data_IF_838700182565
#
_entry.id   IF_838700182565
#
_cell.length_a   1.000
_cell.length_b   1.000
_cell.length_c   1.000
_cell.angle_alpha   90.00
_cell.angle_beta   90.00
_cell.angle_gamma   90.00
#
_symmetry.space_group_name_H-M   'P 1'
#
loop_
_entity.id
_entity.type
_entity.pdbx_description
1 polymer ?
#
# COMPACT_ATOMS: atom_id res chain seq x y z
N UNK A 1 12.42 -6.97 -15.42
CA UNK A 1 13.80 -6.27 -14.69
C UNK A 1 13.64 -5.56 -14.29
N UNK A 2 13.08 -4.94 -13.03
CA UNK A 2 13.05 -3.63 -12.70
C UNK A 2 13.95 -2.57 -12.79
N UNK A 3 14.34 -2.19 -13.61
CA UNK A 3 15.91 -1.05 -14.13
C UNK A 3 15.25 -0.43 -14.40
N UNK A 4 13.71 0.48 -13.62
CA UNK A 4 13.03 1.42 -13.76
C UNK A 4 13.23 2.77 -12.51
N UNK A 5 12.86 2.15 -11.52
CA UNK A 5 13.13 3.43 -10.30
C UNK A 5 13.24 2.48 -8.82
N UNK A 6 14.66 3.42 -8.40
CA UNK A 6 15.10 2.54 -6.84
C UNK A 6 13.78 2.84 -5.91
N UNK A 7 13.37 2.08 -5.09
CA UNK A 7 12.95 1.92 -3.73
C UNK A 7 13.25 3.40 -3.02
N UNK A 8 14.69 3.55 -2.79
CA UNK A 8 14.75 4.92 -2.34
C UNK A 8 14.20 5.96 -2.99
N UNK A 9 14.41 6.37 -4.38
CA UNK A 9 13.72 7.41 -5.20
C UNK A 9 12.27 7.22 -4.78
N UNK A 10 11.59 6.38 -4.60
CA UNK A 10 9.96 6.60 -4.61
C UNK A 10 9.31 6.75 -3.24
N UNK A 11 10.46 6.01 -2.70
CA UNK A 11 10.00 6.56 -1.07
C UNK A 11 9.96 8.21 -0.60
N UNK A 12 11.55 8.70 -1.14
CA UNK A 12 11.52 10.17 -1.02
C UNK A 12 10.87 10.87 -2.07
N UNK A 13 10.71 10.62 -2.84
CA UNK A 13 9.58 11.15 -3.87
C UNK A 13 8.11 11.14 -2.99
N UNK A 14 7.37 9.86 -2.83
CA UNK A 14 6.55 9.97 -1.50
C UNK A 14 6.62 11.55 -0.20
N UNK A 15 7.55 10.97 0.42
CA UNK A 15 7.89 11.62 1.04
C UNK A 15 7.77 13.05 0.96
N UNK A 16 8.56 13.32 -0.13
CA UNK A 16 8.42 15.01 -0.81
C UNK A 16 7.35 15.63 -1.18
N UNK A 17 6.42 14.89 -2.12
CA UNK A 17 5.08 14.73 -2.11
C UNK A 17 4.20 15.61 -0.76
N UNK A 18 4.32 14.79 0.12
CA UNK A 18 3.23 14.38 1.48
C UNK A 18 4.18 15.53 2.01
N UNK A 19 4.99 16.71 1.67
CA UNK A 19 5.31 17.57 2.54
C UNK A 19 4.28 18.85 2.37
N UNK A 20 3.71 18.93 1.40
CA UNK A 20 2.67 19.71 0.83
C UNK A 20 1.58 19.95 1.21
N UNK A 21 0.59 20.58 1.21
CA UNK A 21 -0.53 20.86 1.76
C UNK A 21 -1.73 19.68 1.92
N UNK A 22 -2.16 19.06 1.10
CA UNK A 22 -2.93 17.94 0.27
C UNK A 22 -1.82 16.57 1.02
N UNK A 23 -2.39 15.74 2.02
CA UNK A 23 -1.74 14.49 2.89
C UNK A 23 -2.00 13.29 2.05
N UNK A 24 -1.61 12.52 1.21
CA UNK A 24 -1.29 11.15 0.79
C UNK A 24 -1.15 10.62 1.84
N UNK A 25 -2.28 10.12 1.98
CA UNK A 25 -2.71 8.62 3.01
C UNK A 25 -2.25 7.17 2.58
N UNK A 26 -2.52 6.61 1.57
CA UNK A 26 -2.26 5.58 0.75
C UNK A 26 -1.72 5.62 -0.13
N UNK A 27 -1.47 4.60 -0.47
CA UNK A 27 -0.72 4.31 -2.10
C UNK A 27 -1.29 2.90 -2.92
N UNK A 28 -1.87 2.41 -3.60
CA UNK A 28 -2.09 1.27 -4.31
C UNK A 28 -1.39 1.18 -6.02
N UNK A 29 -0.44 0.42 -5.86
CA UNK A 29 0.78 0.65 -7.20
C UNK A 29 0.11 -0.72 -7.92
N UNK A 30 -0.24 -0.39 -8.84
CA UNK A 30 -1.35 -0.87 -9.80
C UNK A 30 -0.57 -2.03 -11.11
N UNK A 31 1.28 -1.76 -10.82
CA UNK A 31 1.86 -2.44 -11.50
C UNK A 31 2.63 -3.76 -10.80
N UNK A 32 3.28 -4.94 -11.75
CA UNK A 32 3.37 -5.43 -11.37
C UNK A 32 4.80 -5.47 -10.22
N UNK A 33 5.13 -6.92 -9.28
CA UNK A 33 6.86 -6.90 -8.83
C UNK A 33 6.99 -5.66 -7.81
N UNK A 34 5.78 -4.90 -6.94
CA UNK A 34 5.87 -4.15 -5.98
C UNK A 34 5.41 -4.71 -4.55
N UNK A 35 4.12 -5.52 -4.65
CA UNK A 35 3.48 -6.18 -2.91
C UNK A 35 4.54 -7.09 -2.32
N UNK A 36 6.17 -7.10 -2.58
CA UNK A 36 6.82 -8.02 -1.83
C UNK A 36 6.61 -7.05 -0.78
N UNK A 37 5.98 -7.64 1.11
CA UNK A 37 5.97 -7.30 2.06
C UNK A 37 7.33 -6.31 2.22
N UNK A 38 8.29 -6.75 2.15
CA UNK A 38 9.78 -5.78 1.89
C UNK A 38 9.48 -4.64 1.68
N UNK A 39 9.41 -4.45 0.68
CA UNK A 39 9.62 -3.47 -0.29
C UNK A 39 8.17 -2.30 -0.08
N UNK A 40 7.34 -2.53 -0.04
CA UNK A 40 5.80 -1.93 0.73
C UNK A 40 6.23 -1.52 2.20
N UNK A 41 6.73 -2.00 3.12
CA UNK A 41 7.50 -1.85 4.73
C UNK A 41 8.40 -0.42 4.45
N UNK A 42 9.64 -0.96 2.77
CA UNK A 42 10.29 0.48 2.93
C UNK A 42 9.89 1.74 2.66
N UNK A 43 8.64 1.78 1.53
CA UNK A 43 8.07 2.66 1.18
C UNK A 43 7.08 3.50 2.62
N UNK A 44 7.00 2.37 3.40
CA UNK A 44 6.21 3.53 4.98
C UNK A 44 7.58 4.05 5.62
N UNK A 45 8.32 3.54 5.49
CA UNK A 45 9.93 4.06 6.57
C UNK A 45 10.22 5.43 6.18
N UNK A 46 10.70 6.46 6.96
CA UNK A 46 11.41 7.68 7.12
C UNK A 46 12.10 7.86 6.09
N UNK A 47 12.61 9.08 5.28
CA UNK A 47 13.05 9.03 4.00
C UNK A 47 14.59 10.27 4.76
N UNK A 48 15.60 9.69 4.45
CA UNK A 48 16.87 10.69 4.87
C UNK A 48 16.70 11.59 3.31
N UNK A 49 16.58 12.75 3.22
CA UNK A 49 16.10 13.83 2.28
C UNK A 49 17.18 15.68 2.56
N UNK A 50 18.21 14.90 1.66
CA UNK A 50 19.31 16.40 2.03
C UNK A 50 19.58 16.44 3.59
N UNK A 51 20.32 15.23 3.94
CA UNK A 51 21.05 14.99 5.31
C UNK A 51 19.48 15.38 6.22
N UNK A 52 18.06 15.13 6.55
CA UNK A 52 17.02 15.42 7.15
C UNK A 52 16.36 14.29 7.17
N UNK A 53 16.03 13.60 8.42
CA UNK A 53 14.94 12.98 8.69
C UNK A 53 13.35 13.06 8.25
N UNK A 54 12.80 12.67 7.26
CA UNK A 54 11.51 12.80 6.81
C UNK A 54 10.50 12.11 7.36
N UNK A 55 9.94 12.55 8.31
CA UNK A 55 8.93 11.73 8.74
C UNK A 55 7.52 10.87 7.61
N UNK A 56 7.40 9.84 7.49
CA UNK A 56 6.45 9.41 6.11
C UNK A 56 5.33 9.21 6.50
N UNK A 57 4.27 10.10 6.06
CA UNK A 57 2.95 10.33 6.57
C UNK A 57 1.67 9.68 5.88
N UNK A 58 2.62 8.37 4.88
CA UNK A 58 1.78 7.07 4.65
C UNK A 58 1.23 6.36 5.49
N UNK A 59 -0.24 5.99 5.53
CA UNK A 59 -0.90 5.29 6.55
C UNK A 59 -0.40 3.42 6.29
N UNK A 60 -0.36 3.52 4.60
CA UNK A 60 -1.06 2.29 4.16
C UNK A 60 0.01 2.15 2.48
N UNK A 61 0.51 1.37 2.38
CA UNK A 61 0.83 0.92 0.39
C UNK A 61 0.43 -0.40 0.00
N UNK A 62 -0.15 -0.53 -0.80
CA UNK A 62 -0.45 -1.62 -1.25
C UNK A 62 0.17 -2.02 -2.75
N UNK A 63 0.20 -3.23 -3.57
CA UNK A 63 0.69 -3.35 -4.51
C UNK A 63 0.59 -5.42 -4.73
N UNK A 64 1.25 -5.86 -6.05
CA UNK A 64 1.13 -7.26 -6.32
C UNK A 64 2.37 -7.53 -6.19
N UNK A 65 2.83 -8.74 -5.42
CA UNK A 65 3.65 -9.33 -5.53
C UNK A 65 4.40 -9.96 -6.24
N UNK A 66 3.12 -10.76 -7.88
CA UNK A 66 3.59 -11.48 -8.94
C UNK A 66 3.74 -10.66 -9.89
N UNK A 67 3.99 -10.98 -11.06
CA UNK A 67 3.59 -10.38 -12.26
C UNK A 67 2.10 -10.66 -12.07
N UNK A 68 1.08 -10.05 -12.53
CA UNK A 68 -0.86 -10.13 -13.46
C UNK A 68 -1.23 -9.63 -14.14
N UNK A 69 -1.66 -10.06 -14.79
CA UNK A 69 -2.32 -9.47 -16.25
C UNK A 69 -2.78 -8.64 -16.30
N UNK A 70 -2.45 -7.42 -16.55
CA UNK A 70 -2.64 -6.00 -17.00
C UNK A 70 -4.20 -5.77 -16.84
N UNK A 71 -5.19 -6.35 -17.99
CA UNK A 71 -6.72 -6.39 -17.70
C UNK A 71 -6.98 -6.24 -16.25
N UNK A 72 -6.84 -8.01 -15.72
CA UNK A 72 -7.07 -8.56 -14.44
C UNK A 72 -6.20 -7.14 -13.42
N UNK A 73 -5.45 -6.75 -13.29
CA UNK A 73 -4.94 -5.36 -12.42
C UNK A 73 -5.49 -3.85 -12.51
N UNK A 74 -5.96 -3.82 -13.53
CA UNK A 74 -6.76 -2.72 -14.03
C UNK A 74 -8.16 -2.70 -13.01
N UNK A 75 -8.64 -3.91 -13.54
CA UNK A 75 -10.05 -4.15 -13.29
C UNK A 75 -10.19 -4.43 -11.49
N UNK A 76 -9.31 -4.93 -10.96
CA UNK A 76 -9.40 -4.78 -9.66
C UNK A 76 -8.80 -3.78 -8.83
N UNK A 77 -8.10 -2.66 -9.73
CA UNK A 77 -6.78 -1.30 -9.18
C UNK A 77 -8.97 -0.65 -8.73
N UNK A 78 -9.80 -0.67 -10.23
CA UNK A 78 -10.79 0.00 -10.61
C UNK A 78 -12.23 -0.14 -9.10
N UNK A 79 -12.25 -1.40 -8.74
CA UNK A 79 -13.19 -2.23 -7.98
C UNK A 79 -12.13 -1.88 -6.56
N UNK A 80 -11.23 -1.94 -6.19
CA UNK A 80 -10.61 -1.77 -4.99
C UNK A 80 -10.95 0.28 -4.56
N UNK A 81 -10.69 1.17 -5.87
CA UNK A 81 -10.66 2.01 -5.61
C UNK A 81 -12.57 2.36 -5.10
N UNK A 82 -13.44 2.08 -6.09
CA UNK A 82 -14.64 2.01 -6.01
C UNK A 82 -15.42 1.95 -4.69
N UNK A 83 -14.52 0.36 -4.18
CA UNK A 83 -15.11 0.00 -2.88
C UNK A 83 -14.29 0.80 -1.77
N UNK A 84 -13.68 1.37 -2.13
CA UNK A 84 -12.78 2.33 -0.82
C UNK A 84 -13.25 3.97 -0.92
N UNK A 85 -13.49 4.11 -2.15
CA UNK A 85 -14.40 5.85 -2.46
C UNK A 85 -15.78 5.44 -1.63
N UNK A 86 -16.50 4.62 -1.51
CA UNK A 86 -17.72 4.32 -0.95
C UNK A 86 -17.91 3.91 0.34
N UNK A 87 -16.68 3.58 0.90
CA UNK A 87 -16.37 3.04 2.38
C UNK A 87 -16.34 4.25 3.50
N UNK A 88 -17.09 4.56 3.92
CA UNK A 88 -17.05 5.64 5.09
C UNK A 88 -16.93 4.61 6.55
N UNK A 89 -15.72 5.63 7.10
CA UNK A 89 -15.25 5.19 8.35
C UNK A 89 -14.37 6.49 9.52
N UNK A 90 -14.15 6.34 10.64
CA UNK A 90 -14.26 7.39 11.26
C UNK A 90 -12.47 7.77 11.10
N UNK A 91 -11.66 6.94 10.63
CA UNK A 91 -10.21 7.00 10.18
C UNK A 91 -10.06 6.25 9.07
N UNK A 92 -9.17 6.35 8.36
CA UNK A 92 -8.32 5.52 6.79
C UNK A 92 -8.16 4.87 7.31
N UNK A 93 -7.59 4.23 8.08
CA UNK A 93 -7.11 2.99 8.85
C UNK A 93 -8.47 2.32 8.71
N UNK A 94 -9.52 2.49 9.77
CA UNK A 94 -10.65 1.57 9.77
C UNK A 94 -11.34 1.66 8.20
N UNK A 95 -11.51 2.61 7.68
CA UNK A 95 -11.86 2.94 5.88
C UNK A 95 -11.32 1.25 5.54
N UNK A 96 -9.59 1.32 5.55
CA UNK A 96 -9.20 0.36 4.87
C UNK A 96 -9.05 -0.71 4.98
N UNK A 97 -9.33 -1.38 6.91
CA UNK A 97 -9.50 -2.47 7.36
C UNK A 97 -11.14 -2.82 6.33
N UNK A 98 -12.09 -1.90 6.44
CA UNK A 98 -13.53 -2.23 6.44
C UNK A 98 -13.36 -2.91 5.09
N UNK A 99 -12.42 -1.69 3.79
CA UNK A 99 -12.54 -1.66 2.25
C UNK A 99 -12.07 -3.53 2.63
N UNK A 100 -10.97 -4.04 2.88
CA UNK A 100 -10.50 -5.11 2.99
C UNK A 100 -11.06 -6.52 3.61
N UNK A 101 -11.66 -6.23 4.43
CA UNK A 101 -12.87 -7.01 4.84
C UNK A 101 -14.01 -7.10 3.78
N UNK A 102 -14.50 -6.37 2.87
CA UNK A 102 -15.53 -6.16 1.75
C UNK A 102 -15.08 -6.89 0.64
N UNK A 103 -13.45 -6.76 0.73
CA UNK A 103 -13.43 -7.07 -0.58
C UNK A 103 -13.18 -8.62 -0.62
N UNK A 104 -12.50 -9.19 0.60
CA UNK A 104 -12.09 -10.66 0.86
C UNK A 104 -13.63 -11.12 0.70
N UNK A 105 -14.94 -10.80 1.01
CA UNK A 105 -16.37 -11.29 1.28
C UNK A 105 -17.07 -11.81 -0.03
N UNK A 106 -16.38 -10.60 -1.03
CA UNK A 106 -17.15 -10.33 -2.42
C UNK A 106 -16.31 -11.10 -3.18
N UNK A 107 -15.09 -11.34 -2.92
CA UNK A 107 -13.66 -11.97 -4.20
C UNK A 107 -13.12 -12.93 -3.07
N UNK A 108 -13.61 -14.24 -3.02
CA UNK A 108 -13.11 -15.08 -2.22
C UNK A 108 -12.46 -15.61 -3.11
N UNK A 109 -11.05 -16.11 -2.93
CA UNK A 109 -9.78 -16.13 -3.59
C UNK A 109 -9.09 -15.67 -4.34
N UNK A 110 -9.00 -14.01 -3.87
CA UNK A 110 -8.85 -12.75 -4.84
C UNK A 110 -7.46 -13.15 -4.21
N UNK A 111 -7.38 -12.67 -2.49
CA UNK A 111 -6.57 -12.21 -1.95
C UNK A 111 -5.32 -14.00 -2.47
N UNK A 112 -5.92 -15.05 -2.26
CA UNK A 112 -4.84 -16.24 -2.13
C UNK A 112 -4.03 -16.50 -4.11
N UNK A 113 -4.93 -16.25 -4.76
CA UNK A 113 -4.86 -16.07 -6.72
C UNK A 113 -3.97 -14.92 -7.05
N UNK A 114 -4.38 -13.88 -6.34
CA UNK A 114 -4.05 -12.81 -6.18
C UNK A 114 -2.83 -12.13 -5.42
N UNK A 115 -1.65 -12.24 -5.76
CA UNK A 115 -0.58 -11.54 -4.84
C UNK A 115 -0.23 -10.05 -4.77
N UNK A 116 -1.65 -9.67 -4.24
CA UNK A 116 -1.97 -8.40 -3.42
C UNK A 116 -1.66 -8.07 -2.00
N UNK A 117 -1.14 -7.63 -2.21
CA UNK A 117 -0.47 -7.04 -0.32
C UNK A 117 -0.63 -5.84 -0.25
N UNK A 118 -1.42 -5.90 1.11
CA UNK A 118 -1.74 -4.48 1.85
C UNK A 118 -1.18 -4.22 2.65
N UNK A 119 -0.19 -3.50 3.12
CA UNK A 119 0.65 -3.31 4.06
C UNK A 119 0.26 -1.84 4.90
N UNK A 120 -0.20 -2.36 6.08
CA UNK A 120 -0.41 -0.78 7.09
C UNK A 120 0.50 -0.82 8.21
N UNK A 121 0.38 0.52 8.67
CA UNK A 121 1.16 1.27 9.61
C UNK A 121 0.22 1.23 11.24
N UNK A 122 0.75 0.23 11.98
CA UNK A 122 -0.49 -0.07 12.83
C UNK A 122 0.20 1.17 14.20
N UNK A 123 1.41 0.87 14.39
CA UNK A 123 2.37 1.62 15.34
C UNK A 123 3.76 2.06 14.76
N UNK A 124 4.34 2.20 15.75
CA UNK A 124 6.20 3.38 15.29
C UNK A 124 7.14 1.38 14.65
N UNK A 125 7.37 1.55 14.04
CA UNK A 125 8.17 0.82 13.36
C UNK A 125 7.36 -1.20 13.55
N UNK A 126 5.89 -0.97 13.47
CA UNK A 126 4.99 -2.25 13.44
C UNK A 126 4.08 -1.90 12.42
N UNK A 127 4.23 -3.08 11.57
CA UNK A 127 3.37 -3.19 10.30
C UNK A 127 2.20 -4.04 10.06
N UNK A 128 1.55 -4.27 9.53
CA UNK A 128 0.53 -5.88 9.03
C UNK A 128 0.14 -5.67 7.83
N UNK A 129 0.51 -7.15 7.40
CA UNK A 129 -0.61 -7.32 5.79
C UNK A 129 -1.50 -7.31 6.10
N UNK A 130 -2.95 -6.97 5.67
CA UNK A 130 -4.36 -6.53 5.70
C UNK A 130 -4.94 -7.60 4.90
N UNK A 131 -4.18 -8.07 3.75
CA UNK A 131 -4.53 -8.96 2.76
C UNK A 131 -4.46 -10.40 3.92
N UNK A 132 -3.18 -10.86 4.42
CA UNK A 132 -2.87 -12.55 5.12
C UNK A 132 -3.18 -12.05 6.48
N UNK A 133 -3.66 -11.00 7.30
CA UNK A 133 -4.21 -10.52 8.68
C UNK A 133 -2.55 -10.80 9.21
N UNK A 134 -1.58 -10.98 8.77
CA UNK A 134 -0.47 -11.11 9.57
C UNK A 134 0.23 -9.79 10.09
N UNK A 135 0.91 -10.12 11.28
CA UNK A 135 1.83 -8.69 11.89
C UNK A 135 2.68 -8.96 11.33
N UNK A 136 3.74 -8.18 10.95
CA UNK A 136 5.11 -7.89 10.28
C UNK A 136 6.12 -7.15 11.41
N UNK A 137 7.03 -7.60 11.69
CA UNK A 137 8.01 -7.05 12.94
C UNK A 137 9.07 -6.37 11.68
N UNK A 138 9.69 -5.69 11.81
CA UNK A 138 11.04 -5.14 11.41
C UNK A 138 11.92 -5.55 12.36
#
# INVERSE_FOLDING_TARGET
DGTGLSRTFLRNTINEVNQRRRKLKGVLFGSCKFGDAYNLIELLRPSKIRGQTVANRLLWVGGYDQEIEYTRSSLFDIYFYDLFLRTTAPTEMARLEKTVADLKRMLPGFAENQSLCIVARHSKGRYRDLIRGVDISD
#
